data_IF_845912938578
#
_entry.id   IF_845912938578
#
_cell.length_a   1.000
_cell.length_b   1.000
_cell.length_c   1.000
_cell.angle_alpha   90.00
_cell.angle_beta   90.00
_cell.angle_gamma   90.00
#
_symmetry.space_group_name_H-M   'P 1'
#
loop_
_entity.id
_entity.type
_entity.pdbx_description
1 polymer ?
#
# COMPACT_ATOMS: atom_id res chain seq x y z
N UNK A 1 -13.14 -0.64 1.02
CA UNK A 1 -12.12 0.07 0.64
C UNK A 1 -11.39 -1.47 0.62
N UNK A 2 -11.58 -2.10 -0.28
CA UNK A 2 -10.74 -3.75 -0.70
C UNK A 2 -10.58 -3.48 -1.68
N UNK A 3 -11.16 -2.54 -3.04
CA UNK A 3 -10.72 -2.74 -4.35
C UNK A 3 -9.45 -2.30 -4.98
N UNK A 4 -9.17 -1.07 -4.19
CA UNK A 4 -8.11 -0.20 -4.34
C UNK A 4 -6.64 -0.80 -4.24
N UNK A 5 -6.49 -1.74 -3.01
CA UNK A 5 -5.04 -2.42 -2.83
C UNK A 5 -5.33 -3.82 -4.05
N UNK A 6 -6.49 -4.34 -4.00
CA UNK A 6 -6.32 -4.68 -5.61
C UNK A 6 -5.46 -4.23 -6.93
N UNK A 7 -6.41 -3.09 -7.25
CA UNK A 7 -5.57 -2.60 -8.33
C UNK A 7 -4.24 -2.46 -8.58
N UNK A 8 -3.68 -1.95 -7.50
CA UNK A 8 -2.57 -1.29 -7.23
C UNK A 8 -1.74 -3.02 -7.45
N UNK A 9 -1.71 -4.03 -7.26
CA UNK A 9 -1.40 -5.29 -6.37
C UNK A 9 -1.42 -5.82 -7.99
N UNK A 10 -2.09 -5.70 -8.97
CA UNK A 10 -1.75 -6.35 -10.37
C UNK A 10 -1.81 -5.52 -11.42
N UNK A 11 -1.56 -4.10 -10.88
CA UNK A 11 -0.42 -3.04 -12.21
C UNK A 11 1.19 -3.79 -11.92
N UNK A 12 1.48 -4.31 -10.74
CA UNK A 12 2.78 -4.72 -10.71
C UNK A 12 2.99 -6.11 -11.17
N UNK A 13 2.08 -7.10 -11.04
CA UNK A 13 1.96 -8.27 -11.60
C UNK A 13 2.26 -8.36 -13.51
N UNK A 14 1.28 -7.15 -13.95
CA UNK A 14 1.73 -7.54 -15.50
C UNK A 14 2.86 -7.32 -16.26
N UNK A 15 4.26 -6.43 -15.31
CA UNK A 15 5.42 -6.77 -16.02
C UNK A 15 6.09 -7.91 -15.50
N UNK A 16 5.96 -9.10 -14.72
CA UNK A 16 6.42 -9.96 -14.36
C UNK A 16 6.23 -11.23 -15.02
N UNK A 17 5.90 -11.20 -16.32
CA UNK A 17 5.56 -12.48 -16.60
C UNK A 17 6.83 -12.90 -17.70
N UNK A 18 7.16 -13.86 -17.44
CA UNK A 18 9.08 -14.60 -18.35
C UNK A 18 8.31 -15.45 -19.22
N UNK A 19 8.25 -14.86 -20.88
CA UNK A 19 7.88 -15.74 -21.97
C UNK A 19 8.65 -17.26 -22.12
N UNK A 20 8.49 -18.45 -21.86
CA UNK A 20 9.09 -19.67 -22.35
C UNK A 20 9.82 -19.99 -21.64
N UNK A 21 10.77 -21.40 -21.45
CA UNK A 21 11.81 -22.26 -22.10
C UNK A 21 11.87 -23.27 -21.44
N UNK A 22 11.05 -24.22 -21.67
CA UNK A 22 11.63 -25.59 -21.90
C UNK A 22 12.07 -26.61 -20.20
N UNK A 23 11.68 -27.95 -20.12
CA UNK A 23 11.20 -28.92 -19.21
C UNK A 23 12.06 -29.64 -18.41
N UNK A 24 11.47 -30.25 -17.02
CA UNK A 24 11.99 -31.49 -16.24
C UNK A 24 13.28 -31.43 -15.50
N UNK A 25 14.04 -30.49 -15.45
CA UNK A 25 14.88 -29.92 -13.98
C UNK A 25 14.87 -28.89 -13.73
N UNK A 26 14.02 -28.07 -14.32
CA UNK A 26 14.33 -26.43 -14.34
C UNK A 26 13.26 -25.94 -13.11
N UNK A 27 11.85 -26.75 -12.57
CA UNK A 27 10.86 -26.33 -11.82
C UNK A 27 11.57 -25.80 -10.54
N UNK A 28 11.78 -26.19 -9.75
CA UNK A 28 12.69 -25.81 -8.40
C UNK A 28 12.94 -24.39 -8.41
N UNK A 29 13.88 -24.50 -9.71
CA UNK A 29 15.27 -22.79 -10.10
C UNK A 29 13.73 -22.13 -10.65
N UNK A 30 13.00 -21.95 -11.14
CA UNK A 30 11.67 -21.29 -12.18
C UNK A 30 11.37 -20.91 -10.27
N UNK A 31 10.85 -21.86 -9.90
CA UNK A 31 10.07 -21.18 -8.29
C UNK A 31 10.89 -20.41 -7.68
N UNK A 32 12.14 -20.97 -7.23
CA UNK A 32 12.55 -19.99 -6.56
C UNK A 32 13.43 -18.32 -7.32
N UNK A 33 13.07 -18.36 -8.49
CA UNK A 33 13.54 -17.32 -9.06
C UNK A 33 11.94 -16.43 -9.00
N UNK A 34 11.12 -16.96 -9.33
CA UNK A 34 9.45 -16.10 -9.18
C UNK A 34 8.84 -15.46 -7.91
N UNK A 35 9.30 -16.24 -6.70
CA UNK A 35 9.39 -16.24 -5.36
C UNK A 35 9.95 -14.91 -4.81
N UNK A 36 11.77 -15.07 -5.66
CA UNK A 36 12.51 -14.06 -5.39
C UNK A 36 12.18 -12.81 -6.09
N UNK A 37 11.78 -12.67 -7.15
CA UNK A 37 11.14 -11.63 -7.87
C UNK A 37 10.15 -10.85 -6.84
N UNK A 38 8.98 -11.54 -6.50
CA UNK A 38 8.35 -11.06 -5.74
C UNK A 38 8.80 -10.45 -4.96
N UNK A 39 9.78 -11.28 -3.78
CA UNK A 39 10.12 -10.55 -2.62
C UNK A 39 10.89 -9.49 -2.59
N UNK A 40 11.58 -9.18 -4.08
CA UNK A 40 12.27 -8.00 -4.72
C UNK A 40 11.04 -6.48 -4.43
N UNK A 41 10.27 -7.29 -5.14
CA UNK A 41 8.66 -6.55 -6.14
C UNK A 41 8.52 -5.99 -4.69
N UNK A 42 8.13 -6.36 -3.26
CA UNK A 42 7.37 -6.10 -2.08
C UNK A 42 8.52 -5.43 -1.21
N UNK A 43 9.57 -5.82 -1.39
CA UNK A 43 10.89 -5.09 -0.83
C UNK A 43 11.02 -3.74 -1.23
N UNK A 44 10.89 -3.23 -2.59
CA UNK A 44 10.65 -2.19 -3.73
C UNK A 44 9.33 -1.44 -3.11
N UNK A 45 8.33 -1.79 -3.13
CA UNK A 45 7.21 -0.91 -2.62
C UNK A 45 7.69 -0.53 -1.34
N UNK A 46 7.68 -1.44 -0.37
CA UNK A 46 8.28 -0.94 1.55
C UNK A 46 9.42 0.13 1.24
N UNK A 47 10.71 0.44 0.13
CA UNK A 47 11.20 1.19 0.01
C UNK A 47 10.36 2.53 -0.85
N UNK A 48 9.37 2.33 -1.48
CA UNK A 48 9.20 3.50 -2.61
C UNK A 48 7.75 4.08 -1.38
N UNK A 49 7.24 3.45 -0.18
CA UNK A 49 5.97 4.47 0.33
C UNK A 49 6.73 4.84 1.37
N UNK A 50 7.92 4.51 2.16
CA UNK A 50 9.05 5.28 2.67
C UNK A 50 9.34 6.38 1.94
N UNK A 51 10.13 6.28 1.02
CA UNK A 51 10.55 7.22 -0.05
C UNK A 51 9.63 8.22 -0.43
N UNK A 52 8.31 8.12 -0.65
CA UNK A 52 7.44 8.77 -0.92
C UNK A 52 6.78 9.49 0.90
N UNK A 53 7.59 9.34 1.90
CA UNK A 53 6.83 10.02 3.07
C UNK A 53 5.61 9.77 3.24
N UNK A 54 5.14 8.43 3.28
CA UNK A 54 3.93 8.04 3.30
C UNK A 54 3.64 6.83 4.87
N UNK A 55 4.70 6.83 4.86
CA UNK A 55 5.18 6.33 6.43
C UNK A 55 6.83 6.68 7.12
N UNK A 56 6.32 7.36 7.87
CA UNK A 56 5.52 8.06 8.57
C UNK A 56 4.68 9.12 7.36
N UNK A 57 3.18 9.02 7.48
CA UNK A 57 2.97 10.21 6.81
C UNK A 57 2.69 11.51 7.79
N UNK A 58 3.35 12.49 8.13
CA UNK A 58 2.87 13.21 8.97
C UNK A 58 2.42 14.68 8.26
N UNK A 59 1.25 15.50 8.61
CA UNK A 59 0.30 15.90 7.92
C UNK A 59 0.23 17.47 9.12
N UNK A 60 1.00 18.18 9.72
CA UNK A 60 0.98 19.06 10.87
C UNK A 60 -0.05 19.90 10.94
N UNK A 61 -0.44 20.42 9.63
CA UNK A 61 -2.09 21.32 9.74
C UNK A 61 -2.78 21.14 8.40
N UNK A 62 -4.20 21.38 8.30
CA UNK A 62 -4.61 21.62 6.91
C UNK A 62 -6.15 22.02 7.40
N UNK A 63 -6.18 23.30 6.74
CA UNK A 63 -7.18 24.08 6.81
C UNK A 63 -8.03 24.03 5.78
N UNK A 64 -9.31 23.72 5.91
CA UNK A 64 -10.44 23.76 5.08
C UNK A 64 -11.71 24.78 5.67
N UNK A 65 -12.00 25.69 4.84
CA UNK A 65 -12.83 26.61 4.95
C UNK A 65 -14.29 26.17 4.10
N UNK A 66 -15.45 25.63 3.89
CA UNK A 66 -16.55 25.83 3.38
C UNK A 66 -17.43 26.59 4.02
N UNK A 67 -18.41 27.02 2.94
CA UNK A 67 -19.21 28.54 2.96
C UNK A 67 -20.66 27.94 2.11
N UNK A 68 -21.70 26.84 2.81
CA UNK A 68 -23.05 26.15 2.56
C UNK A 68 -23.56 27.54 1.77
N UNK A 69 -23.65 28.47 2.07
CA UNK A 69 -24.44 29.59 2.06
C UNK A 69 -23.28 30.84 1.98
N UNK A 70 -22.95 32.08 1.01
CA UNK A 70 -22.25 32.76 0.70
C UNK A 70 -22.78 33.94 1.76
N UNK A 71 -21.46 34.44 2.63
CA UNK A 71 -21.72 34.79 3.90
C UNK A 71 -22.86 34.97 4.72
N UNK A 72 -23.32 34.08 5.30
CA UNK A 72 -24.20 34.21 6.74
C UNK A 72 -23.83 32.50 7.67
N UNK A 73 -22.88 31.62 6.89
CA UNK A 73 -22.48 30.63 7.93
C UNK A 73 -21.05 30.46 7.16
N UNK A 74 -20.13 30.26 8.12
CA UNK A 74 -18.38 29.94 8.04
C UNK A 74 -18.26 28.81 9.02
N UNK A 75 -18.16 27.46 8.14
CA UNK A 75 -17.70 25.99 8.39
C UNK A 75 -16.24 26.18 8.22
N UNK A 76 -15.35 26.75 9.56
CA UNK A 76 -13.94 26.14 8.98
C UNK A 76 -13.82 24.98 10.02
N UNK A 77 -13.18 24.15 9.87
CA UNK A 77 -12.30 22.62 10.18
C UNK A 77 -10.94 23.38 9.73
N UNK A 78 -10.41 22.50 11.10
CA UNK A 78 -8.31 22.35 10.98
C UNK A 78 -8.48 21.07 11.42
N UNK A 79 -7.52 20.25 10.51
CA UNK A 79 -6.99 19.02 10.85
C UNK A 79 -5.53 19.34 11.38
N UNK A 80 -5.47 19.02 12.60
CA UNK A 80 -4.23 19.11 13.25
C UNK A 80 -3.48 17.76 13.63
N UNK A 81 -1.86 17.73 13.36
CA UNK A 81 -1.20 16.01 13.81
C UNK A 81 -1.95 15.05 13.20
N UNK A 82 -1.86 15.11 11.95
CA UNK A 82 -2.56 13.59 11.04
C UNK A 82 -1.03 13.00 10.82
N UNK A 83 -1.03 12.05 11.40
CA UNK A 83 0.09 10.60 12.12
C UNK A 83 -0.73 9.59 11.13
N UNK A 84 0.13 9.37 9.87
CA UNK A 84 -0.65 8.00 9.60
C UNK A 84 1.00 6.83 9.36
N UNK A 85 0.74 5.99 10.03
CA UNK A 85 1.93 4.58 9.73
C UNK A 85 1.25 3.26 9.76
N UNK A 86 2.70 1.95 9.06
CA UNK A 86 2.71 1.28 9.23
C UNK A 86 2.49 0.93 8.00
N UNK A 87 2.19 1.38 6.79
CA UNK A 87 2.26 1.27 5.27
C UNK A 87 3.04 0.46 4.51
N UNK A 88 4.29 0.60 5.27
CA UNK A 88 5.47 -0.06 4.96
C UNK A 88 5.48 -1.26 5.49
N UNK A 89 5.07 -1.45 6.84
CA UNK A 89 5.17 -2.86 7.59
C UNK A 89 4.12 -4.25 7.01
N UNK A 90 5.20 -4.00 5.73
CA UNK A 90 4.73 -5.28 4.97
C UNK A 90 4.83 -6.59 5.30
N UNK A 91 4.38 -7.43 5.98
CA UNK A 91 5.06 -8.57 5.99
C UNK A 91 4.34 -10.25 5.22
N UNK A 92 5.36 -11.14 4.24
CA UNK A 92 5.21 -11.54 3.72
C UNK A 92 5.41 -13.41 4.81
N UNK A 93 4.38 -13.79 5.15
CA UNK A 93 4.23 -14.99 6.15
C UNK A 93 4.29 -16.20 4.65
N UNK A 94 3.99 -16.43 4.19
CA UNK A 94 3.87 -17.63 3.14
C UNK A 94 4.22 -17.28 1.40
N UNK A 95 5.16 -17.79 0.71
CA UNK A 95 5.43 -17.51 -0.83
C UNK A 95 5.55 -18.73 -1.45
N UNK A 96 4.68 -18.99 -1.83
CA UNK A 96 4.78 -20.71 -2.63
C UNK A 96 4.63 -20.58 -3.74
N UNK A 97 5.21 -20.68 -4.93
CA UNK A 97 4.89 -20.98 -6.87
C UNK A 97 5.42 -22.37 -6.68
N UNK A 98 4.59 -22.93 -7.52
CA UNK A 98 4.59 -24.25 -7.57
C UNK A 98 4.17 -24.34 -9.49
N UNK A 99 5.30 -24.78 -10.47
CA UNK A 99 5.55 -25.02 -11.61
C UNK A 99 4.41 -25.81 -12.23
N UNK A 100 4.55 -27.04 -11.29
CA UNK A 100 4.32 -28.04 -11.72
C UNK A 100 2.40 -27.97 -11.43
N UNK A 101 1.89 -27.73 -10.56
CA UNK A 101 -0.01 -26.99 -10.53
C UNK A 101 0.24 -25.41 -11.27
N UNK A 102 1.31 -24.90 -11.77
CA UNK A 102 1.19 -23.40 -12.21
C UNK A 102 0.13 -22.65 -11.13
N UNK A 103 0.46 -22.85 -10.00
CA UNK A 103 -0.06 -22.19 -8.88
C UNK A 103 0.98 -21.25 -7.67
N UNK A 104 0.53 -19.68 -7.39
CA UNK A 104 1.15 -18.59 -6.49
C UNK A 104 0.05 -18.70 -5.20
N UNK A 105 0.76 -19.46 -4.29
CA UNK A 105 0.23 -19.14 -3.08
C UNK A 105 0.92 -17.72 -2.30
N UNK A 106 0.65 -17.38 -1.97
CA UNK A 106 1.37 -15.91 -1.20
C UNK A 106 0.07 -15.70 0.16
N UNK A 107 1.08 -15.56 1.25
CA UNK A 107 0.16 -15.20 2.35
C UNK A 107 1.09 -13.85 2.93
N UNK A 108 0.28 -12.35 2.81
CA UNK A 108 0.79 -10.76 3.17
C UNK A 108 -0.04 -10.63 4.08
N UNK A 109 0.87 -9.85 5.06
CA UNK A 109 -0.42 -9.35 6.10
C UNK A 109 0.52 -8.03 6.33
N UNK A 110 -0.40 -7.02 7.34
CA UNK A 110 0.48 -5.82 7.55
C UNK A 110 0.07 -5.22 8.58
N UNK A 111 0.47 -5.88 9.86
CA UNK A 111 0.73 -6.02 10.90
C UNK A 111 0.24 -4.76 12.28
N UNK A 112 0.44 -3.65 11.60
CA UNK A 112 0.98 -2.60 12.53
C UNK A 112 0.19 -1.47 11.64
N UNK A 113 -0.92 -0.77 11.57
CA UNK A 113 -1.36 0.31 11.06
C UNK A 113 -2.13 1.43 11.55
N UNK A 114 -1.89 2.75 11.54
CA UNK A 114 -1.86 3.47 12.81
C UNK A 114 -2.39 4.35 12.52
N UNK A 115 -3.41 5.08 12.86
CA UNK A 115 -4.26 6.80 11.86
C UNK A 115 -4.56 7.68 13.41
N UNK A 116 -3.62 8.75 14.00
CA UNK A 116 -3.92 9.41 14.50
C UNK A 116 -4.20 11.12 13.75
N UNK A 117 -5.35 11.44 14.53
CA UNK A 117 -5.88 12.70 13.73
C UNK A 117 -6.50 13.96 14.80
N UNK A 118 -5.83 14.89 14.85
CA UNK A 118 -6.09 15.99 16.02
C UNK A 118 -7.34 16.76 14.96
N UNK A 119 -8.57 17.00 15.84
CA UNK A 119 -9.59 17.81 15.12
C UNK A 119 -10.27 18.63 15.67
N UNK A 120 -9.96 19.91 15.20
CA UNK A 120 -10.62 21.24 16.00
C UNK A 120 -11.90 22.16 14.63
N UNK A 121 -13.17 22.13 15.53
CA UNK A 121 -13.93 22.96 14.21
C UNK A 121 -14.40 24.10 15.37
N UNK A 122 -14.57 25.35 14.24
CA UNK A 122 -14.95 26.59 15.36
C UNK A 122 -16.09 26.79 14.29
N UNK A 123 -17.08 27.02 14.65
CA UNK A 123 -18.99 27.88 14.12
C UNK A 123 -18.41 29.34 14.66
N UNK A 124 -18.20 30.07 13.67
CA UNK A 124 -18.46 31.42 13.68
C UNK A 124 -19.69 31.60 13.21
N UNK A 125 -20.54 32.26 13.88
CA UNK A 125 -21.62 32.90 13.24
C UNK A 125 -21.62 34.68 13.29
#
# INVERSE_FOLDING_TARGET
MKVFFAILLVGVCANALPQALFENEFSTREERIVTNQIKRAIEQLRRDIKAAGLDPLLIEKYEGSTSPVPILVTIAGKIENLEFTGLSNIAINDLDYSTLRNRLRFDISLPQLSLSIDYSAILSA
#
